data_IF_872063514939
#
_entry.id   IF_872063514939
#
_cell.length_a   1.000
_cell.length_b   1.000
_cell.length_c   1.000
_cell.angle_alpha   90.00
_cell.angle_beta   90.00
_cell.angle_gamma   90.00
#
_symmetry.space_group_name_H-M   'P 1'
#
loop_
_entity.id
_entity.type
_entity.pdbx_description
1 polymer ?
#
# COMPACT_ATOMS: atom_id res chain seq x y z
N UNK A 1 12.68 -7.42 -11.47
CA UNK A 1 12.12 -8.49 -11.19
C UNK A 1 12.15 -9.26 -12.37
N UNK A 2 11.71 -9.05 -13.79
CA UNK A 2 12.09 -9.88 -14.72
C UNK A 2 13.63 -11.24 -14.51
N UNK A 3 14.93 -10.33 -14.81
CA UNK A 3 16.20 -11.00 -14.63
C UNK A 3 16.22 -12.12 -13.41
N UNK A 4 15.55 -12.06 -12.35
CA UNK A 4 15.32 -12.91 -11.30
C UNK A 4 14.63 -14.18 -11.36
N UNK A 5 13.64 -13.71 -12.51
CA UNK A 5 12.61 -14.71 -11.99
C UNK A 5 10.98 -14.24 -11.57
N UNK A 6 11.09 -13.53 -10.79
CA UNK A 6 10.46 -13.09 -9.81
C UNK A 6 8.78 -12.97 -9.87
N UNK A 7 9.26 -11.71 -11.42
CA UNK A 7 7.72 -11.70 -12.19
C UNK A 7 6.96 -13.06 -12.44
N UNK A 8 7.78 -14.28 -12.92
CA UNK A 8 7.24 -15.28 -13.28
C UNK A 8 6.79 -16.39 -12.12
N UNK A 9 6.71 -15.96 -10.96
CA UNK A 9 6.33 -16.95 -9.82
C UNK A 9 5.17 -15.89 -9.72
N UNK A 10 5.07 -14.70 -9.63
CA UNK A 10 4.16 -13.78 -9.02
C UNK A 10 2.80 -14.31 -9.92
N UNK A 11 2.86 -14.46 -11.05
CA UNK A 11 2.55 -14.76 -12.42
C UNK A 11 1.97 -16.17 -12.66
N UNK A 12 2.45 -16.64 -11.83
CA UNK A 12 1.81 -18.13 -11.47
C UNK A 12 1.54 -18.64 -10.39
N UNK A 13 1.62 -17.66 -9.01
CA UNK A 13 0.94 -17.46 -8.18
C UNK A 13 -0.74 -16.71 -8.29
N UNK A 14 -0.69 -15.79 -9.23
CA UNK A 14 -2.09 -15.01 -9.27
C UNK A 14 -2.83 -15.82 -10.31
N UNK A 15 -2.41 -16.95 -11.20
CA UNK A 15 -3.28 -17.51 -11.65
C UNK A 15 -3.10 -19.69 -10.86
N UNK A 16 -3.01 -19.45 -10.01
CA UNK A 16 -3.04 -20.18 -8.68
C UNK A 16 -4.17 -20.26 -7.97
N UNK A 17 -5.04 -18.71 -8.08
CA UNK A 17 -5.71 -17.99 -7.09
C UNK A 17 -5.20 -17.03 -5.64
N UNK A 18 -4.02 -17.21 -6.18
CA UNK A 18 -3.17 -16.21 -4.62
C UNK A 18 -3.76 -15.06 -4.95
N UNK A 19 -3.83 -14.51 -3.89
CA UNK A 19 -4.39 -12.92 -3.91
C UNK A 19 -3.16 -12.09 -3.80
N UNK A 20 -2.92 -11.33 -5.01
CA UNK A 20 -1.70 -10.70 -5.09
C UNK A 20 -2.08 -8.84 -4.57
N UNK A 21 -1.40 -8.53 -3.75
CA UNK A 21 -1.08 -7.07 -3.27
C UNK A 21 0.11 -6.38 -3.72
N UNK A 22 -0.33 -5.15 -4.50
CA UNK A 22 0.87 -4.13 -4.71
C UNK A 22 0.39 -3.26 -3.66
N UNK A 23 1.96 -2.68 -3.48
CA UNK A 23 2.11 -0.92 -2.50
C UNK A 23 2.78 -0.42 -3.71
N UNK A 24 2.65 1.26 -3.65
CA UNK A 24 3.51 2.05 -4.24
C UNK A 24 4.08 1.67 -5.81
N UNK A 25 5.20 1.38 -6.03
CA UNK A 25 6.00 0.79 -6.80
C UNK A 25 5.59 -0.52 -7.24
N UNK A 26 4.86 -1.36 -5.97
CA UNK A 26 4.11 -2.60 -6.34
C UNK A 26 3.06 -2.38 -7.32
N UNK A 27 2.78 -1.91 -6.93
CA UNK A 27 0.97 -1.33 -7.84
C UNK A 27 1.61 -0.80 -9.08
N UNK A 28 2.14 0.19 -9.23
CA UNK A 28 3.17 0.36 -10.53
C UNK A 28 3.27 -0.90 -11.63
N UNK A 29 4.02 -1.91 -11.01
CA UNK A 29 4.48 -2.78 -12.07
C UNK A 29 3.60 -4.09 -12.18
N UNK A 30 2.07 -3.87 -11.55
CA UNK A 30 1.34 -5.26 -11.90
C UNK A 30 0.59 -4.48 -12.56
N UNK A 31 0.60 -3.21 -13.29
CA UNK A 31 -0.29 -2.58 -14.48
C UNK A 31 0.11 -3.07 -15.43
N UNK A 32 0.03 -2.39 -16.74
CA UNK A 32 -0.31 -2.74 -17.90
C UNK A 32 1.29 -1.92 -18.42
N UNK A 33 2.03 -0.55 -18.17
CA UNK A 33 2.27 0.34 -18.73
C UNK A 33 2.80 0.83 -17.61
N UNK A 34 4.17 1.30 -17.53
CA UNK A 34 4.67 2.43 -16.82
C UNK A 34 5.68 3.37 -17.84
N UNK A 35 5.26 4.57 -17.92
CA UNK A 35 5.81 5.15 -18.95
C UNK A 35 6.57 6.84 -18.17
N UNK A 36 7.84 7.24 -18.29
CA UNK A 36 7.97 8.39 -18.19
C UNK A 36 8.59 8.98 -18.72
N UNK A 37 7.40 9.86 -19.82
CA UNK A 37 8.41 10.85 -21.01
C UNK A 37 9.21 12.02 -20.57
N UNK A 38 9.19 12.47 -19.30
CA UNK A 38 10.33 13.64 -19.07
C UNK A 38 11.49 13.02 -18.18
N UNK A 39 11.99 11.88 -18.32
CA UNK A 39 12.62 11.14 -17.15
C UNK A 39 12.70 11.62 -15.89
N UNK A 40 11.97 11.66 -15.15
CA UNK A 40 11.50 12.24 -13.93
C UNK A 40 12.48 10.59 -12.96
N UNK A 41 12.55 9.90 -13.48
CA UNK A 41 13.40 8.63 -13.11
C UNK A 41 14.45 8.30 -13.91
N UNK A 42 14.52 6.78 -14.81
CA UNK A 42 14.86 6.90 -15.72
C UNK A 42 14.71 6.65 -17.30
N UNK A 43 13.71 7.62 -17.36
CA UNK A 43 13.13 7.84 -18.74
C UNK A 43 12.84 6.49 -19.40
N UNK A 44 12.12 6.76 -20.58
CA UNK A 44 11.56 6.09 -21.64
C UNK A 44 9.99 5.04 -21.08
N UNK A 45 9.78 3.77 -21.44
CA UNK A 45 8.62 2.76 -20.92
C UNK A 45 8.72 1.62 -21.09
N UNK A 46 8.73 1.37 -19.52
CA UNK A 46 8.80 -0.11 -19.00
C UNK A 46 6.90 -0.75 -19.54
N UNK A 47 6.98 -2.18 -20.17
CA UNK A 47 5.99 -3.02 -19.56
C UNK A 47 5.76 -3.63 -18.17
N UNK A 48 4.42 -3.44 -17.92
CA UNK A 48 4.12 -4.18 -16.44
C UNK A 48 3.87 -5.48 -16.75
N UNK A 49 2.81 -6.10 -15.52
CA UNK A 49 2.75 -7.66 -15.60
C UNK A 49 1.73 -7.72 -16.27
N UNK A 50 0.58 -6.77 -16.16
CA UNK A 50 -0.44 -6.91 -16.64
C UNK A 50 -1.46 -7.65 -15.95
N UNK A 51 -1.43 -7.31 -15.08
CA UNK A 51 -2.33 -8.29 -13.49
C UNK A 51 -3.40 -7.32 -13.20
N UNK A 52 -3.47 -6.07 -13.54
CA UNK A 52 -4.28 -4.88 -13.51
C UNK A 52 -4.42 -4.15 -14.99
N UNK A 53 -5.72 -3.39 -15.04
CA UNK A 53 -5.89 -3.19 -16.31
C UNK A 53 -5.70 -1.27 -16.36
N UNK A 54 -4.26 -1.51 -15.69
CA UNK A 54 -4.01 0.02 -15.42
C UNK A 54 -2.43 0.50 -15.90
N UNK A 55 -2.55 2.22 -16.65
CA UNK A 55 -1.54 2.70 -17.19
C UNK A 55 -1.18 3.71 -15.90
N UNK A 56 0.67 3.96 -15.96
CA UNK A 56 1.39 4.72 -14.82
C UNK A 56 2.16 5.68 -15.71
N UNK A 57 1.87 6.67 -15.52
CA UNK A 57 2.61 8.00 -16.46
C UNK A 57 3.88 8.81 -15.17
N UNK A 58 5.04 8.68 -15.19
CA UNK A 58 5.47 9.52 -14.29
C UNK A 58 5.48 10.88 -13.97
N UNK A 59 4.98 11.90 -13.53
CA UNK A 59 5.27 13.29 -13.88
C UNK A 59 6.12 14.03 -12.85
N UNK A 60 6.48 15.17 -12.86
CA UNK A 60 7.50 15.95 -12.13
C UNK A 60 6.97 16.44 -10.88
N UNK A 61 6.17 16.11 -10.74
CA UNK A 61 5.14 16.57 -9.22
C UNK A 61 4.95 15.49 -8.46
N UNK A 62 5.13 15.23 -7.23
CA UNK A 62 5.36 14.35 -6.11
C UNK A 62 4.13 14.52 -5.15
N UNK A 63 3.53 14.03 -5.04
CA UNK A 63 2.07 13.40 -4.16
C UNK A 63 3.04 12.99 -2.74
N UNK A 64 2.92 13.67 -1.63
CA UNK A 64 3.46 13.65 -0.45
C UNK A 64 2.46 14.26 0.53
N UNK A 65 1.57 13.37 0.92
CA UNK A 65 0.67 13.87 1.91
C UNK A 65 0.24 12.31 2.83
N UNK A 66 -0.47 12.67 3.99
CA UNK A 66 -1.12 12.03 4.89
C UNK A 66 -2.30 12.03 4.29
N UNK A 67 -3.11 10.58 4.39
CA UNK A 67 -4.34 9.83 4.31
C UNK A 67 -5.49 9.52 4.71
N UNK A 68 -6.71 9.62 4.98
CA UNK A 68 -7.40 8.61 5.82
C UNK A 68 -8.15 8.52 4.41
N UNK A 69 -9.00 7.10 4.64
CA UNK A 69 -10.38 6.64 4.03
C UNK A 69 -10.91 5.37 4.20
N UNK A 70 -11.64 5.09 3.20
CA UNK A 70 -12.23 3.28 3.27
C UNK A 70 -11.80 2.68 1.91
N UNK A 71 -11.52 1.53 2.34
CA UNK A 71 -11.80 0.65 1.07
C UNK A 71 -13.71 0.44 0.48
N UNK A 72 -13.22 0.98 -1.04
CA UNK A 72 -15.02 0.79 -1.98
C UNK A 72 -15.09 -0.47 -1.50
N UNK A 73 -16.86 -0.56 -1.45
CA UNK A 73 -17.43 -1.31 -1.63
C UNK A 73 -17.50 -2.26 -2.68
N UNK A 74 -17.49 -3.68 -2.41
CA UNK A 74 -17.10 -4.24 -3.80
C UNK A 74 -18.85 -5.55 -4.04
N UNK A 75 -19.07 -5.54 -5.35
CA UNK A 75 -20.34 -5.97 -5.38
C UNK A 75 -20.47 -7.19 -5.01
N UNK A 76 -21.18 -7.71 -4.35
CA UNK A 76 -21.89 -9.22 -3.62
C UNK A 76 -21.35 -10.02 -4.30
N UNK A 77 -20.79 -10.35 -5.65
CA UNK A 77 -20.09 -11.38 -6.14
C UNK A 77 -18.55 -11.16 -6.51
N UNK A 78 -17.85 -10.57 -5.71
CA UNK A 78 -16.33 -10.12 -5.88
C UNK A 78 -15.78 -11.64 -4.76
N UNK A 79 -15.58 -12.18 -5.40
CA UNK A 79 -14.62 -13.22 -4.06
C UNK A 79 -13.70 -12.92 -3.91
N UNK A 80 -12.80 -12.94 -3.00
CA UNK A 80 -11.89 -12.70 -2.75
C UNK A 80 -10.96 -11.67 -1.76
N UNK A 81 -9.89 -11.15 -1.59
CA UNK A 81 -8.87 -10.55 -0.86
C UNK A 81 -10.36 -9.36 -0.93
N UNK A 82 -10.54 -8.31 -2.40
CA UNK A 82 -11.18 -7.00 -2.12
C UNK A 82 -12.58 -7.25 -1.99
N UNK A 83 -13.16 -7.99 -1.63
CA UNK A 83 -14.57 -8.37 -1.11
C UNK A 83 -14.62 -8.54 0.08
N UNK A 84 -13.18 -9.02 0.51
CA UNK A 84 -12.94 -9.28 2.03
C UNK A 84 -12.65 -7.86 3.05
N UNK A 85 -11.85 -7.05 2.21
CA UNK A 85 -11.32 -5.68 2.59
C UNK A 85 -12.51 -4.31 2.34
N UNK A 86 -13.63 -5.10 1.63
CA UNK A 86 -14.76 -3.92 1.49
C UNK A 86 -15.01 -3.32 2.96
N UNK A 87 -15.30 -2.28 2.77
CA UNK A 87 -15.63 -0.97 4.14
C UNK A 87 -15.08 -0.99 4.86
N UNK A 88 -12.96 -1.14 4.83
CA UNK A 88 -12.50 -1.43 5.84
C UNK A 88 -11.76 0.17 5.90
N UNK A 89 -11.97 0.77 7.50
CA UNK A 89 -11.13 1.93 7.28
C UNK A 89 -9.71 1.80 6.94
N UNK A 90 -8.76 3.14 6.80
CA UNK A 90 -7.33 2.96 6.73
C UNK A 90 -7.25 4.43 6.73
N UNK A 91 -5.88 4.33 7.37
CA UNK A 91 -5.07 5.83 6.94
C UNK A 91 -3.74 5.25 6.83
N UNK A 92 -3.24 5.99 6.54
CA UNK A 92 -1.45 5.99 5.62
C UNK A 92 -0.85 7.35 5.37
N UNK A 93 0.10 7.24 4.60
CA UNK A 93 0.21 8.29 3.52
C UNK A 93 0.95 7.83 2.02
N UNK A 94 0.25 8.66 1.22
CA UNK A 94 0.90 8.48 -0.74
C UNK A 94 2.23 9.51 -0.86
N UNK A 95 3.68 9.02 -1.30
CA UNK A 95 4.46 9.49 -1.71
C UNK A 95 5.43 8.49 -3.01
N UNK A 96 4.64 9.36 -4.08
CA UNK A 96 4.93 8.67 -5.13
C UNK A 96 4.94 9.91 -6.24
N UNK A 97 5.56 9.65 -7.21
CA UNK A 97 5.47 10.24 -8.71
C UNK A 97 4.65 10.14 -9.89
N UNK A 98 3.99 8.84 -9.83
CA UNK A 98 3.49 8.31 -11.01
C UNK A 98 2.10 8.63 -10.78
N UNK A 99 1.61 8.67 -11.93
CA UNK A 99 -0.61 9.15 -12.10
C UNK A 99 -0.62 8.09 -12.52
N UNK A 100 -1.74 7.15 -12.00
CA UNK A 100 -2.12 6.02 -11.92
C UNK A 100 -3.43 6.13 -12.91
N UNK A 101 -3.87 5.84 -14.60
CA UNK A 101 -5.48 5.45 -15.19
C UNK A 101 -5.77 4.36 -15.30
N UNK A 102 -7.07 4.01 -14.27
CA UNK A 102 -7.89 2.68 -14.80
C UNK A 102 -8.68 2.14 -16.04
N UNK A 103 -8.14 1.28 -17.05
CA UNK A 103 -8.58 0.77 -18.16
C UNK A 103 -9.97 0.72 -17.81
N UNK A 104 -11.42 0.47 -18.72
CA UNK A 104 -12.36 -0.66 -18.22
C UNK A 104 -12.23 -2.36 -17.44
N UNK A 105 -11.27 -2.59 -17.33
CA UNK A 105 -11.05 -3.97 -16.81
C UNK A 105 -11.01 -3.86 -15.21
N UNK A 106 -10.36 -2.76 -14.88
CA UNK A 106 -10.00 -2.43 -13.62
C UNK A 106 -11.15 -1.46 -12.77
N UNK A 107 -10.96 -1.98 -11.43
CA UNK A 107 -12.34 -1.15 -10.35
C UNK A 107 -11.21 -0.39 -9.99
N UNK A 108 -11.98 1.19 -9.37
CA UNK A 108 -11.22 1.70 -8.02
C UNK A 108 -11.14 0.70 -6.90
N UNK A 109 -10.27 0.84 -5.82
CA UNK A 109 -10.22 0.00 -4.21
C UNK A 109 -10.21 0.92 -4.03
N UNK A 110 -9.74 2.20 -3.36
CA UNK A 110 -10.16 3.53 -2.15
C UNK A 110 -10.69 4.10 -2.59
N UNK A 111 -11.49 5.19 -1.64
CA UNK A 111 -11.83 6.16 -1.57
C UNK A 111 -11.35 6.77 -0.25
N UNK A 112 -10.10 8.24 -0.78
CA UNK A 112 -8.98 8.67 0.63
C UNK A 112 -9.73 9.82 0.14
N UNK A 113 -8.63 10.78 1.60
CA UNK A 113 -9.42 12.05 1.69
C UNK A 113 -7.83 12.92 2.21
N UNK A 114 -7.33 13.51 1.34
CA UNK A 114 -5.78 14.55 1.89
C UNK A 114 -5.84 14.95 3.23
N UNK A 115 -5.27 14.48 4.27
CA UNK A 115 -5.54 15.44 5.03
C UNK A 115 -4.58 16.90 5.45
N UNK A 116 -4.23 17.21 4.65
CA UNK A 116 -3.88 18.51 4.53
C UNK A 116 -4.82 19.48 3.58
N UNK A 117 -5.33 18.97 2.71
CA UNK A 117 -6.23 19.65 1.53
C UNK A 117 -7.82 19.39 1.64
N UNK A 118 -8.17 18.36 2.38
CA UNK A 118 -9.33 17.94 2.95
C UNK A 118 -9.98 17.54 1.17
N UNK A 119 -9.03 16.99 0.06
CA UNK A 119 -9.59 16.71 -1.40
C UNK A 119 -10.29 15.16 -1.21
N UNK A 120 -11.21 14.57 -1.45
CA UNK A 120 -11.38 13.81 -1.82
C UNK A 120 -11.19 12.67 -3.01
N UNK A 121 -10.67 11.71 -2.92
CA UNK A 121 -10.26 11.11 -4.50
C UNK A 121 -10.51 9.38 -4.69
N UNK A 122 -10.89 8.92 -5.58
CA UNK A 122 -10.72 7.63 -5.80
C UNK A 122 -9.10 7.09 -5.97
N UNK A 123 -8.44 6.37 -5.44
CA UNK A 123 -6.98 5.59 -5.50
C UNK A 123 -7.18 4.16 -5.65
N UNK A 124 -5.83 3.66 -5.90
CA UNK A 124 -5.67 2.43 -6.67
C UNK A 124 -6.63 1.67 -7.73
N UNK A 125 -6.54 0.30 -7.60
CA UNK A 125 -7.63 -0.97 -8.74
C UNK A 125 -7.52 -1.59 -7.46
N UNK A 126 -8.38 -2.44 -8.46
CA UNK A 126 -9.00 -4.43 -8.23
C UNK A 126 -9.45 -4.84 -9.11
N UNK A 127 -8.70 -6.24 -10.07
CA UNK A 127 -9.19 -6.82 -10.91
C UNK A 127 -9.15 -8.49 -10.53
N UNK A 128 -9.88 -8.78 -10.22
CA UNK A 128 -10.18 -10.22 -9.83
C UNK A 128 -9.48 -10.72 -8.33
N UNK A 129 -8.67 -11.30 -8.28
CA UNK A 129 -7.23 -11.47 -6.81
C UNK A 129 -6.35 -10.63 -6.90
N UNK A 130 -6.52 -9.46 -7.60
CA UNK A 130 -5.38 -8.45 -7.43
C UNK A 130 -5.88 -6.92 -6.80
N UNK A 131 -4.77 -6.54 -5.97
CA UNK A 131 -5.32 -5.34 -5.65
C UNK A 131 -4.34 -4.57 -5.57
N UNK A 132 -4.22 -3.11 -5.92
CA UNK A 132 -3.08 -2.37 -5.78
C UNK A 132 -3.21 -0.92 -5.28
N UNK A 133 -2.39 -0.38 -4.44
CA UNK A 133 -2.94 1.19 -4.00
C UNK A 133 -1.35 1.79 -3.67
N UNK A 134 -1.51 3.00 -3.85
CA UNK A 134 -0.30 4.15 -3.56
C UNK A 134 -0.47 4.32 -2.22
N UNK A 135 -0.91 3.74 -1.39
CA UNK A 135 -1.33 3.80 0.16
C UNK A 135 -0.65 3.23 0.85
N UNK A 136 0.88 4.02 1.44
CA UNK A 136 1.76 3.47 2.32
C UNK A 136 1.02 3.00 3.56
N UNK A 137 0.88 2.42 4.20
CA UNK A 137 1.20 2.21 5.92
C UNK A 137 -0.63 1.46 5.95
N UNK A 138 -0.91 0.96 4.77
CA UNK A 138 -2.47 0.31 4.81
C UNK A 138 -2.63 -0.83 5.27
N UNK A 139 -1.50 -1.34 5.69
CA UNK A 139 -1.60 -2.97 6.47
C UNK A 139 -1.09 -2.65 8.27
N UNK A 140 -1.21 -1.27 8.40
CA UNK A 140 -0.97 -0.44 9.69
C UNK A 140 -2.16 -0.73 10.28
N UNK A 141 -3.57 -0.13 9.32
CA UNK A 141 -5.15 -0.38 9.88
C UNK A 141 -5.51 -1.77 10.44
N UNK A 142 -5.86 -1.99 11.59
CA UNK A 142 -6.09 -3.06 12.12
C UNK A 142 -7.82 -3.86 11.73
N UNK A 143 -8.21 -2.86 10.86
CA UNK A 143 -9.41 -3.60 10.27
C UNK A 143 -8.76 -4.22 9.10
N UNK A 144 -8.18 -3.64 8.10
CA UNK A 144 -7.56 -4.02 7.20
C UNK A 144 -6.63 -5.19 7.53
N UNK A 145 -6.03 -5.77 8.52
CA UNK A 145 -5.28 -6.72 8.88
C UNK A 145 -6.05 -7.35 9.57
N UNK A 146 -6.89 -7.78 9.87
CA UNK A 146 -8.40 -8.92 10.43
C UNK A 146 -8.93 -9.17 9.42
N UNK A 147 -9.02 -8.56 8.22
CA UNK A 147 -9.81 -8.26 6.80
C UNK A 147 -9.29 -9.81 6.04
N UNK A 148 -7.39 -9.08 6.22
CA UNK A 148 -6.75 -10.15 5.35
C UNK A 148 -6.38 -11.30 6.08
N UNK A 149 -6.23 -11.47 7.26
CA UNK A 149 -6.15 -12.39 7.67
C UNK A 149 -6.97 -13.69 7.93
N UNK A 150 -8.30 -13.32 7.88
CA UNK A 150 -9.65 -13.77 8.12
C UNK A 150 -9.87 -14.23 6.29
N UNK A 151 -9.33 -14.08 5.46
CA UNK A 151 -9.56 -14.12 4.16
C UNK A 151 -8.61 -15.22 3.53
N UNK A 152 -7.50 -14.76 4.50
CA UNK A 152 -6.36 -16.38 4.05
C UNK A 152 -6.75 -17.30 4.87
N UNK A 153 -7.58 -17.42 5.97
CA UNK A 153 -7.65 -18.27 6.87
C UNK A 153 -8.65 -19.06 6.22
N UNK A 154 -9.89 -18.26 5.84
CA UNK A 154 -11.31 -18.88 5.14
C UNK A 154 -10.65 -19.97 3.78
N UNK A 155 -10.17 -19.24 3.15
CA UNK A 155 -9.13 -19.54 1.71
C UNK A 155 -8.67 -20.98 2.04
N UNK A 156 -7.69 -21.37 3.66
CA UNK A 156 -7.14 -22.46 3.84
C UNK A 156 -7.92 -23.00 4.32
N UNK A 157 -9.48 -22.96 4.57
CA UNK A 157 -10.09 -23.69 5.22
C UNK A 157 -10.23 -23.80 6.92
N UNK A 158 -9.33 -23.18 7.62
CA UNK A 158 -9.14 -22.69 8.88
C UNK A 158 -10.40 -22.30 9.28
N UNK A 159 -10.75 -22.71 10.44
CA UNK A 159 -12.50 -22.01 10.76
C UNK A 159 -12.84 -21.50 12.25
N UNK A 160 -11.32 -21.74 13.12
CA UNK A 160 -10.75 -21.10 14.20
C UNK A 160 -10.74 -19.41 13.91
N UNK A 161 -11.49 -18.82 15.27
CA UNK A 161 -11.69 -17.25 15.01
C UNK A 161 -10.25 -16.46 15.47
N UNK A 162 -9.62 -16.43 14.41
CA UNK A 162 -8.20 -15.41 14.46
C UNK A 162 -8.66 -13.45 14.41
N UNK A 163 -8.62 -13.64 15.36
CA UNK A 163 -8.64 -12.01 16.04
C UNK A 163 -7.41 -11.61 16.29
N UNK A 164 -6.22 -10.87 15.62
CA UNK A 164 -5.33 -10.17 15.78
C UNK A 164 -5.60 -8.99 16.66
N UNK A 165 -5.61 -9.38 18.14
CA UNK A 165 -5.83 -8.14 18.67
C UNK A 165 -4.62 -6.92 19.04
N UNK A 166 -4.15 -7.07 18.24
CA UNK A 166 -2.50 -6.11 18.77
C UNK A 166 -3.17 -4.77 17.96
N UNK A 167 -3.26 -3.95 19.06
CA UNK A 167 -3.07 -2.27 19.29
C UNK A 167 -1.47 -2.11 17.83
N UNK A 168 -1.85 -1.97 17.07
CA UNK A 168 -0.56 -1.46 16.08
C UNK A 168 0.57 -0.21 16.51
N UNK A 169 -0.56 0.77 16.65
CA UNK A 169 -0.28 2.00 16.82
C UNK A 169 0.43 2.02 18.58
N UNK A 170 -0.17 1.12 19.45
CA UNK A 170 0.61 1.35 20.85
C UNK A 170 1.88 0.40 20.92
N UNK A 171 1.99 -0.70 19.83
CA UNK A 171 3.37 -1.52 19.43
C UNK A 171 4.29 -0.16 18.46
N UNK A 172 3.74 0.99 17.91
CA UNK A 172 4.67 1.21 17.37
C UNK A 172 5.20 2.38 18.26
N UNK A 173 4.46 2.81 19.05
CA UNK A 173 4.69 3.79 19.92
C UNK A 173 5.93 3.17 21.32
N UNK A 174 5.86 1.37 21.31
CA UNK A 174 6.56 0.93 22.48
C UNK A 174 8.04 1.04 21.33
N UNK A 175 7.67 0.68 20.24
CA UNK A 175 9.39 0.73 18.88
C UNK A 175 9.59 2.05 19.43
N UNK A 176 9.67 3.31 19.13
CA UNK A 176 9.77 4.49 19.00
C UNK A 176 10.61 4.60 20.98
N UNK A 177 10.03 4.21 21.73
CA UNK A 177 10.58 4.31 22.97
C UNK A 177 11.55 3.47 23.30
N UNK A 178 11.89 2.18 22.57
CA UNK A 178 13.03 1.20 22.80
C UNK A 178 14.04 1.86 21.96
N UNK A 179 13.56 2.46 20.65
CA UNK A 179 14.76 3.57 19.96
C UNK A 179 15.19 4.66 20.55
N UNK A 180 14.19 5.57 21.36
CA UNK A 180 15.13 6.40 21.65
C UNK A 180 15.90 6.12 22.85
N UNK A 181 15.22 5.17 23.59
CA UNK A 181 15.99 4.64 25.16
C UNK A 181 17.43 4.06 24.28
N UNK A 182 17.79 3.25 22.98
CA UNK A 182 18.63 3.04 22.61
C UNK A 182 19.53 4.06 22.06
N UNK A 183 19.12 4.82 21.42
CA UNK A 183 19.52 6.36 21.32
C UNK A 183 20.34 6.83 22.16
N UNK A 184 19.92 7.21 23.71
CA UNK A 184 19.96 7.89 25.04
C UNK A 184 21.15 7.29 25.61
N UNK A 185 21.20 6.18 25.37
CA UNK A 185 22.17 4.91 25.93
C UNK A 185 23.56 5.24 25.67
N UNK A 186 23.63 5.34 23.91
CA UNK A 186 24.81 4.78 23.04
C UNK A 186 25.36 6.63 22.28
N UNK A 187 24.46 7.59 22.56
CA UNK A 187 24.70 8.65 21.87
C UNK A 187 24.89 9.67 23.01
N UNK A 188 26.04 10.92 22.72
CA UNK A 188 26.43 11.97 23.77
C UNK A 188 24.66 12.84 23.81
N UNK A 189 23.64 12.85 24.02
CA UNK A 189 22.16 13.68 23.88
C UNK A 189 22.40 14.81 24.10
N UNK A 190 23.87 15.17 25.21
CA UNK A 190 23.54 17.13 25.37
C UNK A 190 24.56 17.95 24.59
N UNK A 191 25.77 16.88 23.87
CA UNK A 191 26.08 17.65 22.81
C UNK A 191 24.98 17.57 20.92
N UNK A 192 24.33 16.89 21.39
CA UNK A 192 23.46 16.72 20.11
C UNK A 192 22.32 18.10 20.21
N UNK A 193 21.86 18.37 21.48
CA UNK A 193 20.76 19.26 21.74
C UNK A 193 21.68 20.44 21.60
N UNK A 194 23.48 20.59 22.38
CA UNK A 194 24.01 21.83 21.37
C UNK A 194 24.01 22.18 20.50
N UNK A 195 24.64 21.23 19.51
CA UNK A 195 24.54 21.30 18.14
C UNK A 195 23.03 21.79 17.51
N UNK A 196 21.98 21.16 18.04
CA UNK A 196 20.86 21.58 17.68
C UNK A 196 20.19 23.06 18.03
N UNK A 197 21.31 24.08 18.35
CA UNK A 197 20.70 25.03 19.49
C UNK A 197 19.64 24.70 20.29
N UNK A 198 19.20 23.67 21.12
CA UNK A 198 18.29 23.43 22.18
C UNK A 198 18.93 23.58 23.33
N UNK A 199 18.96 24.44 24.07
CA UNK A 199 19.28 24.85 25.50
C UNK A 199 17.93 24.00 26.04
N UNK A 200 18.30 22.95 27.46
CA UNK A 200 18.23 22.14 28.61
C UNK A 200 18.92 22.46 29.67
#
# INVERSE_FOLDING_TARGET
MRQNGLEAQILKAQKAGTAIFGVCGGYQMLGMEISDPDGVEEGGVIRGMGLLDTTTVFEAEKARTRVSGVILPVKEEADGLAGALSGCALEGYEIHMGQTTLGSGAQPFTEITDSITGVTKQEGAWQGNVCGSYVHGIFDSEAVVNAVVRALAEAKGITEEMTLSMDFAAFKEQQYDILADGLRRHLDMKKIYEIMGMER
#
